data_IF_254587764877
#
_entry.id   IF_254587764877
#
_cell.length_a   1.000
_cell.length_b   1.000
_cell.length_c   1.000
_cell.angle_alpha   90.00
_cell.angle_beta   90.00
_cell.angle_gamma   90.00
#
_symmetry.space_group_name_H-M   'P 1'
#
loop_
_entity.id
_entity.type
_entity.pdbx_description
1 polymer ?
#
# COMPACT_ATOMS: atom_id res chain seq x y z
N UNK A 1 23.65 -26.05 -20.99
CA UNK A 1 22.89 -24.85 -20.62
C UNK A 1 23.81 -24.12 -19.71
N UNK A 2 24.26 -23.35 -19.98
CA UNK A 2 25.03 -21.92 -19.01
C UNK A 2 24.01 -21.17 -18.21
N UNK A 3 24.21 -21.38 -16.84
CA UNK A 3 23.27 -20.58 -15.79
C UNK A 3 24.25 -19.00 -16.18
N UNK A 4 22.90 -18.28 -16.58
CA UNK A 4 23.33 -16.84 -15.79
C UNK A 4 23.90 -16.91 -14.68
N UNK A 5 25.33 -15.96 -14.48
CA UNK A 5 26.16 -15.20 -13.47
C UNK A 5 24.92 -14.79 -12.10
N UNK A 6 25.11 -15.26 -11.54
CA UNK A 6 24.10 -14.45 -10.33
C UNK A 6 24.97 -13.04 -9.80
N UNK A 7 23.95 -11.95 -9.87
CA UNK A 7 24.53 -10.60 -9.32
C UNK A 7 25.60 -10.49 -8.46
N UNK A 8 25.96 -9.74 -8.63
CA UNK A 8 27.34 -8.95 -7.77
C UNK A 8 26.72 -8.23 -6.79
N UNK A 9 27.72 -8.49 -5.44
CA UNK A 9 27.13 -7.74 -4.13
C UNK A 9 26.81 -6.13 -4.84
N UNK A 10 27.01 -5.20 -5.85
CA UNK A 10 26.64 -4.16 -5.98
C UNK A 10 25.95 -4.06 -6.64
N UNK A 11 25.23 -4.78 -7.55
CA UNK A 11 23.58 -5.18 -8.19
C UNK A 11 22.72 -5.46 -6.95
N UNK A 12 23.05 -6.78 -6.32
CA UNK A 12 22.00 -7.04 -5.20
C UNK A 12 21.80 -5.54 -4.37
N UNK A 13 22.73 -4.97 -3.81
CA UNK A 13 22.86 -3.21 -2.90
C UNK A 13 21.56 -2.49 -3.79
N UNK A 14 21.16 -2.23 -5.14
CA UNK A 14 21.14 -1.55 -5.66
C UNK A 14 19.54 -1.88 -5.79
N UNK A 15 19.74 -3.03 -5.89
CA UNK A 15 18.13 -4.02 -5.63
C UNK A 15 17.42 -3.73 -5.02
N UNK A 16 17.80 -3.81 -3.36
CA UNK A 16 17.26 -3.88 -2.10
C UNK A 16 17.48 -2.59 -2.25
N UNK A 17 18.14 -1.30 -2.53
CA UNK A 17 17.82 0.13 -2.39
C UNK A 17 16.23 0.46 -3.25
N UNK A 18 16.35 -0.11 -4.29
CA UNK A 18 15.25 0.34 -4.75
C UNK A 18 13.33 -0.53 -4.57
N UNK A 19 13.87 -1.48 -3.77
CA UNK A 19 12.64 -2.20 -3.38
C UNK A 19 12.58 -1.29 -2.15
N UNK A 20 13.49 -1.05 -1.20
CA UNK A 20 12.85 -0.65 -0.08
C UNK A 20 12.25 0.88 -0.55
N UNK A 21 13.02 1.66 -1.38
CA UNK A 21 12.56 2.52 -2.16
C UNK A 21 11.01 2.41 -2.74
N UNK A 22 10.45 1.65 -2.89
CA UNK A 22 9.32 1.28 -3.22
C UNK A 22 8.37 1.04 -3.13
N UNK A 23 8.66 0.15 -1.77
CA UNK A 23 7.93 0.35 -0.48
C UNK A 23 7.37 0.96 0.21
N UNK A 24 8.09 2.42 0.67
CA UNK A 24 8.19 3.51 1.48
C UNK A 24 7.08 4.08 0.80
N UNK A 25 7.13 4.46 -0.98
CA UNK A 25 6.37 5.07 -2.26
C UNK A 25 5.22 4.19 -2.01
N UNK A 26 4.52 3.24 -1.85
CA UNK A 26 3.35 2.12 -1.78
C UNK A 26 2.91 2.47 -0.22
N UNK A 27 3.56 2.20 0.71
CA UNK A 27 3.22 3.34 2.09
C UNK A 27 2.78 4.27 2.40
N UNK A 28 3.07 5.53 1.54
CA UNK A 28 2.86 7.22 1.28
C UNK A 28 2.01 6.62 0.59
N UNK A 29 1.54 6.31 -0.50
CA UNK A 29 0.30 6.84 -0.90
C UNK A 29 -1.39 5.38 -0.05
N UNK A 30 -0.63 4.59 0.50
CA UNK A 30 -2.08 4.19 0.70
C UNK A 30 -2.41 5.48 2.16
N UNK A 31 -1.52 5.97 2.73
CA UNK A 31 -1.77 7.03 4.18
C UNK A 31 -2.09 8.15 3.29
N UNK A 32 -1.69 8.80 2.09
CA UNK A 32 -2.73 9.42 1.66
C UNK A 32 -3.88 9.22 1.01
N UNK A 33 -4.51 8.21 0.22
CA UNK A 33 -5.79 7.71 0.12
C UNK A 33 -6.63 7.87 1.28
N UNK A 34 -6.18 7.33 2.63
CA UNK A 34 -6.69 6.93 3.79
C UNK A 34 -7.21 8.44 4.23
N UNK A 35 -5.97 9.70 4.26
CA UNK A 35 -6.67 10.91 4.47
C UNK A 35 -6.89 11.60 3.47
N UNK A 36 -7.25 11.32 2.59
CA UNK A 36 -8.70 11.71 1.46
C UNK A 36 -9.70 10.89 1.96
N UNK A 37 -9.72 10.12 2.06
CA UNK A 37 -10.98 9.49 2.62
C UNK A 37 -11.66 9.64 3.85
N UNK A 38 -11.04 10.39 4.49
CA UNK A 38 -11.08 11.09 5.94
C UNK A 38 -11.31 11.94 5.89
N UNK A 39 -10.81 12.94 4.86
CA UNK A 39 -11.02 14.26 4.73
C UNK A 39 -12.19 14.62 3.56
N UNK A 40 -12.71 14.19 3.03
CA UNK A 40 -14.00 13.64 2.10
C UNK A 40 -14.84 14.43 2.66
N UNK A 41 -15.48 15.58 2.05
CA UNK A 41 -16.93 16.25 2.17
C UNK A 41 -18.50 15.69 1.94
N UNK A 42 -18.24 14.64 0.86
CA UNK A 42 -19.07 13.73 0.27
C UNK A 42 -19.11 12.37 0.99
N UNK A 43 -20.30 12.11 1.13
CA UNK A 43 -20.07 10.42 1.16
C UNK A 43 -20.08 9.77 -0.10
N UNK A 44 -20.28 10.26 -1.17
CA UNK A 44 -19.68 9.49 -2.67
C UNK A 44 -17.86 9.39 -2.39
N UNK A 45 -17.37 10.97 -2.38
CA UNK A 45 -15.89 10.65 -2.50
C UNK A 45 -15.38 9.55 -1.37
N UNK A 46 -15.85 9.80 0.34
CA UNK A 46 -15.48 8.81 1.05
C UNK A 46 -15.28 7.51 0.60
N UNK A 47 -16.54 7.15 0.15
CA UNK A 47 -16.54 5.64 -0.44
C UNK A 47 -16.01 5.54 -1.83
N UNK A 48 -15.86 6.69 -2.75
CA UNK A 48 -14.29 6.39 -3.99
C UNK A 48 -12.94 6.02 -3.30
N UNK A 49 -12.61 7.00 -1.84
CA UNK A 49 -11.10 7.36 -1.65
C UNK A 49 -10.84 5.44 -0.52
N UNK A 50 -12.39 5.44 0.26
CA UNK A 50 -11.83 4.19 0.83
C UNK A 50 -12.00 3.15 -0.29
N UNK A 51 -12.27 3.02 -0.98
CA UNK A 51 -12.46 1.71 -1.86
C UNK A 51 -11.02 1.61 -2.25
N UNK A 52 -10.54 2.43 -3.06
CA UNK A 52 -8.85 2.95 -3.65
C UNK A 52 -8.08 2.61 -2.32
N UNK A 53 -8.38 3.10 -0.91
CA UNK A 53 -7.28 2.63 0.50
C UNK A 53 -7.17 0.63 0.17
N UNK A 54 -8.67 0.75 0.49
CA UNK A 54 -8.52 -0.63 0.47
C UNK A 54 -8.13 -1.68 -0.42
N UNK A 55 -8.37 -1.68 -1.94
CA UNK A 55 -7.76 -1.82 -3.39
C UNK A 55 -5.78 -2.16 -2.70
N UNK A 56 -5.82 -0.67 -2.54
CA UNK A 56 -4.00 -0.84 -2.07
C UNK A 56 -3.64 -1.73 -0.92
N UNK A 57 -4.31 -1.32 -0.21
CA UNK A 57 -3.87 -2.28 1.11
C UNK A 57 -4.09 -3.63 0.58
N UNK A 58 -5.00 -3.84 0.01
CA UNK A 58 -5.29 -5.47 -0.34
C UNK A 58 -3.62 -5.90 -1.54
N UNK A 59 -3.74 -4.99 -2.26
CA UNK A 59 -2.26 -5.48 -3.21
C UNK A 59 -0.91 -5.27 -2.42
N UNK A 60 -0.79 -4.73 -1.31
CA UNK A 60 0.10 -4.54 -0.46
C UNK A 60 0.58 -5.49 0.18
N UNK A 61 -0.86 -6.50 0.89
CA UNK A 61 -0.83 -7.91 1.16
C UNK A 61 -0.61 -8.88 0.84
N UNK A 62 -0.86 -8.85 -0.72
CA UNK A 62 -0.54 -9.38 -1.76
C UNK A 62 0.70 -9.64 -1.87
N UNK A 63 1.39 -8.45 -2.02
CA UNK A 63 3.02 -8.60 -2.19
C UNK A 63 4.02 -8.61 -1.32
N UNK A 64 3.38 -9.21 0.23
CA UNK A 64 3.65 -9.09 1.43
C UNK A 64 4.08 -8.20 2.17
N UNK A 65 3.92 -6.94 1.78
CA UNK A 65 4.32 -5.67 2.22
C UNK A 65 3.16 -5.22 3.87
N UNK A 66 2.52 -5.95 3.46
CA UNK A 66 1.85 -5.92 5.24
C UNK A 66 1.06 -7.30 5.20
N UNK A 67 1.48 -7.28 6.98
CA UNK A 67 0.70 -8.56 7.24
C UNK A 67 -1.14 -8.53 7.48
N UNK A 68 -1.67 -9.71 7.60
CA UNK A 68 -3.15 -10.02 7.53
C UNK A 68 -4.34 -9.05 8.29
N UNK A 69 -2.94 -8.65 9.35
CA UNK A 69 -3.80 -7.61 10.82
C UNK A 69 -3.82 -6.21 10.51
N UNK A 70 -2.62 -5.71 9.99
CA UNK A 70 -2.07 -4.89 9.26
C UNK A 70 -3.27 -4.16 7.98
N UNK A 71 -3.22 -5.42 7.04
CA UNK A 71 -4.51 -5.51 6.16
C UNK A 71 -5.72 -5.22 6.60
N UNK A 72 -6.24 -5.72 7.63
CA UNK A 72 -7.59 -5.66 8.09
C UNK A 72 -7.51 -3.99 9.22
N UNK A 73 -6.61 -3.97 9.21
CA UNK A 73 -6.77 -2.52 10.10
C UNK A 73 -6.35 -1.06 9.14
N UNK A 74 -5.94 -1.25 8.14
CA UNK A 74 -6.12 -0.26 7.10
C UNK A 74 -7.49 -0.41 6.52
N UNK A 75 -8.40 -1.64 6.40
CA UNK A 75 -9.42 -1.84 5.90
C UNK A 75 -10.67 -1.49 6.74
N UNK A 76 -10.45 -1.98 7.83
CA UNK A 76 -11.11 -1.17 9.13
C UNK A 76 -11.43 0.65 9.01
N UNK A 77 -9.81 1.03 8.90
CA UNK A 77 -10.06 2.55 9.13
C UNK A 77 -10.70 3.13 7.69
N UNK A 78 -10.34 2.90 6.67
CA UNK A 78 -11.01 3.15 5.66
C UNK A 78 -12.62 3.07 5.59
N UNK A 79 -13.06 2.11 5.67
CA UNK A 79 -14.66 2.03 6.48
C UNK A 79 -15.57 3.04 7.44
N UNK A 80 -14.27 3.34 8.45
CA UNK A 80 -15.06 4.04 9.01
C UNK A 80 -15.25 5.28 8.68
N UNK A 81 -14.21 5.71 7.73
CA UNK A 81 -14.17 7.12 6.70
C UNK A 81 -15.42 7.17 5.99
N UNK A 82 -16.36 5.77 5.91
CA UNK A 82 -17.75 6.06 4.90
C UNK A 82 -18.58 6.33 6.21
N UNK A 83 -18.62 5.61 7.29
CA UNK A 83 -19.47 5.60 8.38
C UNK A 83 -19.20 7.20 8.96
N UNK A 84 -18.90 7.96 8.95
CA UNK A 84 -18.48 9.61 9.64
C UNK A 84 -19.36 10.62 8.41
N UNK A 85 -19.65 9.94 7.58
CA UNK A 85 -20.36 10.92 6.70
C UNK A 85 -22.04 10.74 6.70
#
# INVERSE_FOLDING_TARGET
MTAEPAPGPAVERVIQQISQAAIAIAHTYLAGVLERARAATSIDDAKHESSVAIGYAMLMADLGMLTEDEYMGKRSEALQAVERQ
#
